data_IF_439217056641
#
_entry.id   IF_439217056641
#
_cell.length_a   1.000
_cell.length_b   1.000
_cell.length_c   1.000
_cell.angle_alpha   90.00
_cell.angle_beta   90.00
_cell.angle_gamma   90.00
#
_symmetry.space_group_name_H-M   'P 1'
#
loop_
_entity.id
_entity.type
_entity.pdbx_description
1 polymer ?
#
# COMPACT_ATOMS: atom_id res chain seq x y z
N UNK A 1 -33.25 48.75 -50.87
CA UNK A 1 -32.14 48.18 -50.62
C UNK A 1 -33.01 47.05 -50.40
N UNK A 2 -33.25 45.64 -51.15
CA UNK A 2 -34.06 44.55 -50.93
C UNK A 2 -34.22 43.71 -49.55
N UNK A 3 -35.47 43.66 -49.40
CA UNK A 3 -35.47 42.26 -47.93
C UNK A 3 -34.44 41.53 -47.76
N UNK A 4 -34.12 41.06 -48.67
CA UNK A 4 -32.96 39.88 -49.01
C UNK A 4 -32.11 39.93 -48.16
N UNK A 5 -30.98 40.68 -48.92
CA UNK A 5 -30.19 41.84 -48.28
C UNK A 5 -29.97 41.89 -46.59
N UNK A 6 -31.08 42.53 -46.16
CA UNK A 6 -31.20 42.15 -44.71
C UNK A 6 -31.71 41.06 -43.91
N UNK A 7 -32.12 39.83 -44.72
CA UNK A 7 -32.11 38.56 -44.31
C UNK A 7 -30.90 38.06 -44.39
N UNK A 8 -30.21 37.93 -45.48
CA UNK A 8 -28.76 37.64 -45.29
C UNK A 8 -27.39 37.96 -44.06
N UNK A 9 -27.68 39.51 -44.00
CA UNK A 9 -26.69 40.10 -43.05
C UNK A 9 -27.51 39.47 -41.54
N UNK A 10 -28.86 39.06 -41.02
CA UNK A 10 -29.41 38.68 -40.05
C UNK A 10 -28.98 37.39 -39.95
N UNK A 11 -29.37 36.68 -40.61
CA UNK A 11 -28.52 35.10 -40.86
C UNK A 11 -27.07 35.03 -40.56
N UNK A 12 -26.51 35.74 -41.16
CA UNK A 12 -24.85 35.72 -41.10
C UNK A 12 -24.50 36.42 -39.15
N UNK A 13 -25.46 37.24 -38.89
CA UNK A 13 -24.85 38.15 -37.36
C UNK A 13 -25.35 36.55 -36.92
N UNK A 14 -26.25 35.64 -36.70
CA UNK A 14 -26.70 35.08 -36.00
C UNK A 14 -25.80 33.78 -35.87
N UNK A 15 -24.92 33.23 -36.97
CA UNK A 15 -24.56 32.46 -37.32
C UNK A 15 -22.91 32.92 -36.83
N UNK A 16 -23.32 33.84 -36.72
CA UNK A 16 -21.80 34.32 -36.02
C UNK A 16 -21.81 34.63 -34.33
N UNK A 17 -23.09 34.49 -33.90
CA UNK A 17 -23.28 34.78 -32.49
C UNK A 17 -23.21 33.08 -31.91
N UNK A 18 -23.50 32.36 -32.55
CA UNK A 18 -23.82 30.69 -32.51
C UNK A 18 -22.59 30.03 -31.99
N UNK A 19 -21.54 30.84 -33.08
CA UNK A 19 -19.60 30.21 -32.84
C UNK A 19 -19.14 30.64 -32.28
N UNK A 20 -19.54 32.19 -31.58
CA UNK A 20 -19.02 32.73 -30.02
C UNK A 20 -19.84 31.80 -28.93
N UNK A 21 -20.43 31.50 -29.18
CA UNK A 21 -21.81 30.83 -28.27
C UNK A 21 -20.78 29.47 -27.74
N UNK A 22 -20.69 28.68 -28.77
CA UNK A 22 -20.05 27.47 -28.93
C UNK A 22 -18.15 27.94 -28.56
N UNK A 23 -17.76 28.73 -28.81
CA UNK A 23 -16.23 28.96 -28.34
C UNK A 23 -16.39 29.52 -27.14
N UNK A 24 -16.92 30.12 -26.93
CA UNK A 24 -17.18 30.20 -24.99
C UNK A 24 -17.23 29.18 -24.54
N UNK A 25 -18.18 28.28 -25.10
CA UNK A 25 -18.43 27.15 -24.09
C UNK A 25 -17.33 25.70 -23.12
N UNK A 26 -16.89 26.16 -25.20
CA UNK A 26 -15.70 24.72 -24.93
C UNK A 26 -14.36 25.87 -24.28
N UNK A 27 -14.53 26.96 -24.34
CA UNK A 27 -12.91 27.66 -23.36
C UNK A 27 -13.80 27.32 -21.84
N UNK A 28 -14.49 27.36 -21.60
CA UNK A 28 -15.34 27.35 -20.32
C UNK A 28 -15.44 26.17 -19.35
N UNK A 29 -15.32 25.04 -20.44
CA UNK A 29 -15.57 23.69 -20.01
C UNK A 29 -13.73 23.02 -20.28
N UNK A 30 -12.91 23.83 -20.60
CA UNK A 30 -11.02 23.46 -20.85
C UNK A 30 -10.68 24.27 -19.37
N UNK A 31 -11.42 25.71 -19.16
CA UNK A 31 -10.94 25.65 -18.07
C UNK A 31 -11.76 25.05 -16.64
N UNK A 32 -12.20 25.08 -16.63
CA UNK A 32 -12.89 23.84 -15.56
C UNK A 32 -12.28 22.62 -15.23
N UNK A 33 -12.07 21.83 -16.84
CA UNK A 33 -11.40 20.42 -16.74
C UNK A 33 -9.83 21.00 -15.80
N UNK A 34 -9.28 22.04 -16.88
CA UNK A 34 -7.85 22.37 -15.96
C UNK A 34 -7.76 22.48 -14.73
N UNK A 35 -8.66 23.28 -13.83
CA UNK A 35 -9.00 23.29 -12.21
C UNK A 35 -9.01 22.05 -11.98
N UNK A 36 -9.99 21.42 -12.13
CA UNK A 36 -10.01 19.93 -12.15
C UNK A 36 -8.60 19.00 -11.39
N UNK A 37 -7.92 18.75 -12.36
CA UNK A 37 -6.62 18.77 -12.64
C UNK A 37 -5.99 19.21 -11.95
N UNK A 38 -5.99 20.52 -11.47
CA UNK A 38 -4.68 21.21 -10.74
C UNK A 38 -5.09 20.55 -9.12
N UNK A 39 -6.74 20.77 -9.03
CA UNK A 39 -7.14 20.40 -7.60
C UNK A 39 -6.71 18.87 -7.35
N UNK A 40 -6.87 17.91 -8.16
CA UNK A 40 -6.42 16.48 -7.83
C UNK A 40 -5.25 16.20 -7.61
N UNK A 41 -4.10 17.08 -8.56
CA UNK A 41 -2.87 17.39 -7.73
C UNK A 41 -2.39 17.92 -7.32
N UNK A 42 -2.90 18.41 -5.89
CA UNK A 42 -2.39 19.60 -5.09
C UNK A 42 -2.94 18.39 -3.75
N UNK A 43 -4.18 17.54 -4.28
CA UNK A 43 -4.29 16.45 -3.01
C UNK A 43 -3.31 15.17 -3.48
N UNK A 44 -2.00 14.88 -3.01
CA UNK A 44 -1.29 14.46 -2.63
C UNK A 44 -2.44 12.96 -2.06
N UNK A 45 -3.21 12.35 -2.90
CA UNK A 45 -3.76 10.91 -1.88
C UNK A 45 -2.57 10.24 -1.26
N UNK A 46 -2.27 10.56 0.47
CA UNK A 46 -1.25 9.88 0.86
C UNK A 46 -2.28 8.32 1.12
N UNK A 47 -1.32 7.58 0.06
CA UNK A 47 -1.50 5.81 0.19
C UNK A 47 -0.94 5.61 2.01
N UNK A 48 -2.09 4.29 2.62
CA UNK A 48 -1.83 3.81 3.36
C UNK A 48 -0.75 2.78 3.25
N UNK A 49 0.52 3.06 4.49
CA UNK A 49 1.77 2.23 4.12
C UNK A 49 1.41 1.18 5.19
N UNK A 50 1.59 -0.19 4.56
CA UNK A 50 1.74 -1.31 5.43
C UNK A 50 2.84 -1.74 5.46
N UNK A 51 3.71 -2.31 6.79
CA UNK A 51 4.69 -2.94 6.49
C UNK A 51 4.91 -4.25 7.09
N UNK A 52 5.00 -5.59 6.46
CA UNK A 52 4.56 -6.50 6.26
C UNK A 52 5.98 -7.62 7.34
N UNK A 53 5.69 -8.08 8.17
CA UNK A 53 6.94 -8.77 8.78
C UNK A 53 6.82 -10.18 9.08
N UNK A 54 7.41 -10.83 7.79
CA UNK A 54 7.58 -12.21 7.77
C UNK A 54 8.11 -13.10 8.71
N UNK A 55 7.46 -13.64 10.05
CA UNK A 55 8.74 -14.24 10.91
C UNK A 55 9.50 -14.93 10.93
N UNK A 56 10.71 -15.15 11.22
CA UNK A 56 11.77 -16.04 11.37
C UNK A 56 12.79 -15.66 10.63
N UNK A 57 13.49 -16.61 9.64
CA UNK A 57 14.55 -16.33 8.71
C UNK A 57 15.95 -17.01 8.95
N UNK A 58 16.76 -17.30 7.89
CA UNK A 58 18.21 -17.70 8.21
C UNK A 58 17.97 -18.84 8.96
N UNK A 59 18.48 -19.00 9.73
CA UNK A 59 19.49 -19.97 10.93
C UNK A 59 18.23 -19.88 12.02
N UNK A 60 17.11 -18.74 12.23
CA UNK A 60 15.58 -19.00 12.97
C UNK A 60 15.09 -19.31 11.92
N UNK A 61 14.57 -21.04 11.70
CA UNK A 61 13.39 -21.46 11.01
C UNK A 61 12.18 -21.74 11.32
N UNK A 62 11.95 -21.10 12.86
CA UNK A 62 10.48 -21.04 13.79
C UNK A 62 10.39 -22.93 14.41
N UNK A 63 9.10 -23.03 13.97
CA UNK A 63 8.60 -23.95 14.60
C UNK A 63 8.62 -24.95 13.45
N UNK A 64 8.03 -26.38 13.43
CA UNK A 64 8.15 -27.34 12.34
C UNK A 64 7.22 -28.31 13.05
N UNK A 65 5.94 -28.50 11.85
CA UNK A 65 5.19 -29.32 11.70
C UNK A 65 5.15 -30.84 11.95
N UNK A 66 4.28 -31.82 11.49
CA UNK A 66 4.68 -33.20 11.47
C UNK A 66 4.81 -33.16 9.98
N UNK A 67 5.15 -32.58 8.94
CA UNK A 67 5.62 -32.76 7.89
C UNK A 67 6.88 -31.94 7.29
N UNK A 68 7.29 -32.26 8.23
CA UNK A 68 8.97 -31.51 8.47
C UNK A 68 9.42 -30.07 7.54
N UNK A 69 8.18 -28.88 7.33
CA UNK A 69 8.25 -28.34 6.81
C UNK A 69 8.66 -27.02 8.12
N UNK A 70 9.47 -26.29 7.94
CA UNK A 70 9.71 -25.15 8.91
C UNK A 70 8.92 -24.11 8.91
N UNK A 71 8.50 -23.00 9.71
CA UNK A 71 7.52 -21.97 9.57
C UNK A 71 8.33 -20.89 8.85
N UNK A 72 9.61 -20.25 9.17
CA UNK A 72 10.42 -19.01 8.21
C UNK A 72 9.66 -19.06 6.53
N UNK A 73 9.95 -19.99 5.84
CA UNK A 73 9.15 -19.95 4.48
C UNK A 73 7.81 -20.30 4.09
N UNK A 74 7.14 -20.51 4.88
CA UNK A 74 5.95 -20.58 4.88
C UNK A 74 5.09 -19.31 5.10
N UNK A 75 5.57 -18.62 6.34
CA UNK A 75 5.46 -17.22 6.67
C UNK A 75 6.02 -16.02 5.44
N UNK A 76 7.20 -15.92 4.62
CA UNK A 76 7.12 -15.69 3.57
C UNK A 76 6.73 -15.72 2.50
N UNK A 77 6.11 -17.25 2.28
CA UNK A 77 5.33 -17.48 0.89
C UNK A 77 3.71 -16.57 1.44
N UNK A 78 3.43 -16.15 2.78
CA UNK A 78 1.94 -15.63 3.00
C UNK A 78 2.21 -14.02 3.24
N UNK A 79 3.43 -14.12 3.09
CA UNK A 79 3.61 -12.26 3.09
C UNK A 79 3.59 -11.59 2.00
N UNK A 80 4.29 -12.74 1.09
CA UNK A 80 4.75 -12.28 -0.49
C UNK A 80 2.93 -12.50 -0.87
N UNK A 81 2.17 -13.13 -0.83
CA UNK A 81 0.95 -13.18 -1.41
C UNK A 81 0.22 -12.27 -0.79
N UNK A 82 0.40 -11.34 0.64
CA UNK A 82 -0.36 -10.66 1.00
C UNK A 82 -0.21 -9.38 0.83
N UNK A 83 1.20 -9.12 0.38
CA UNK A 83 1.97 -7.99 -0.05
C UNK A 83 1.38 -7.61 -1.19
N UNK A 84 1.61 -8.79 -2.67
CA UNK A 84 0.46 -8.78 -3.82
C UNK A 84 -0.90 -8.42 -3.77
N UNK A 85 -1.61 -8.69 -2.79
CA UNK A 85 -3.11 -8.03 -2.77
C UNK A 85 -3.35 -7.23 -2.13
N UNK A 86 -2.06 -6.43 -1.37
CA UNK A 86 -2.36 -5.42 -0.66
C UNK A 86 -2.04 -3.70 -1.27
N UNK A 87 -0.84 -4.32 -2.49
CA UNK A 87 -0.15 -3.44 -3.43
C UNK A 87 -1.69 -3.47 -4.43
N UNK A 88 -2.14 -4.42 -4.65
CA UNK A 88 -3.38 -4.34 -6.37
C UNK A 88 -4.37 -3.84 -5.36
N UNK A 89 -4.45 -3.88 -4.12
CA UNK A 89 -5.56 -2.48 -3.75
C UNK A 89 -5.51 -1.34 -3.26
N UNK A 90 -4.55 -0.72 -3.80
CA UNK A 90 -3.54 0.83 -3.52
C UNK A 90 -2.68 0.84 -2.60
N UNK A 91 -2.82 0.12 -1.69
CA UNK A 91 -1.65 0.46 -0.60
C UNK A 91 -0.59 0.76 -1.17
N UNK A 92 0.27 1.43 -0.31
CA UNK A 92 1.71 1.32 -0.25
C UNK A 92 2.45 -0.35 0.64
N UNK A 93 3.13 -1.25 0.33
CA UNK A 93 3.31 -2.09 1.30
C UNK A 93 4.92 -2.26 0.87
N UNK A 94 5.42 -2.71 2.19
CA UNK A 94 7.17 -2.87 2.49
C UNK A 94 6.61 -4.43 3.03
N UNK A 95 8.29 -4.83 2.98
CA UNK A 95 8.56 -6.12 4.08
C UNK A 95 9.64 -6.02 4.66
N UNK A 96 9.74 -5.93 6.13
CA UNK A 96 11.28 -6.28 6.89
C UNK A 96 12.19 -7.91 6.10
N UNK A 97 12.12 -8.67 5.42
CA UNK A 97 12.72 -9.22 4.66
C UNK A 97 11.82 -9.96 3.38
N UNK A 98 13.17 -10.31 2.32
CA UNK A 98 11.94 -10.79 0.96
C UNK A 98 12.34 -12.04 0.31
N UNK A 99 13.43 -12.42 1.24
CA UNK A 99 14.09 -13.72 1.30
C UNK A 99 14.44 -14.81 2.41
N UNK A 100 14.75 -15.48 2.14
CA UNK A 100 14.89 -16.91 3.81
C UNK A 100 16.40 -16.48 4.92
N UNK A 101 16.83 -14.94 4.38
CA UNK A 101 17.70 -14.42 4.99
C UNK A 101 17.37 -13.93 6.46
N UNK A 102 17.73 -14.13 7.93
CA UNK A 102 17.58 -13.28 8.42
C UNK A 102 18.11 -12.16 8.83
N UNK A 103 18.04 -10.92 9.87
CA UNK A 103 18.01 -10.01 9.81
C UNK A 103 19.34 -9.84 10.82
N UNK A 104 20.25 -10.45 10.42
CA UNK A 104 21.24 -10.25 11.22
C UNK A 104 22.52 -10.17 10.55
N UNK A 105 24.13 -9.85 11.49
CA UNK A 105 25.50 -10.10 10.73
C UNK A 105 25.71 -11.74 11.06
N UNK A 106 26.79 -11.72 9.78
CA UNK A 106 27.55 -13.42 10.46
C UNK A 106 28.50 -12.91 11.44
N UNK A 107 28.87 -11.41 11.75
CA UNK A 107 29.16 -11.35 13.02
C UNK A 107 29.26 -11.63 14.55
N UNK A 108 27.72 -11.76 14.60
CA UNK A 108 26.98 -12.22 15.78
C UNK A 108 27.60 -14.13 16.03
N UNK A 109 28.37 -14.16 17.00
CA UNK A 109 28.88 -15.58 17.41
C UNK A 109 28.23 -16.37 17.19
N UNK A 110 27.36 -16.33 18.35
CA UNK A 110 26.55 -17.60 18.91
C UNK A 110 24.87 -17.42 18.12
N UNK A 111 23.89 -18.71 17.96
CA UNK A 111 23.20 -18.75 17.58
C UNK A 111 21.82 -17.70 18.39
N UNK A 112 21.96 -17.51 19.91
CA UNK A 112 21.17 -16.51 20.43
C UNK A 112 21.49 -15.33 20.24
N UNK A 113 22.83 -14.92 19.80
CA UNK A 113 22.86 -13.35 19.00
C UNK A 113 22.33 -13.11 18.18
N UNK A 114 22.68 -13.98 17.18
CA UNK A 114 22.01 -13.65 16.29
C UNK A 114 20.69 -13.71 15.92
N UNK A 115 19.55 -14.68 16.53
CA UNK A 115 18.53 -14.25 16.78
C UNK A 115 17.86 -12.71 17.61
N UNK A 116 18.65 -12.34 18.73
CA UNK A 116 18.41 -11.33 19.34
C UNK A 116 18.36 -10.09 18.50
N UNK A 117 19.61 -10.29 17.49
CA UNK A 117 20.18 -9.34 16.40
C UNK A 117 18.99 -9.13 15.52
N UNK A 118 18.61 -10.02 15.00
CA UNK A 118 17.37 -10.74 13.98
C UNK A 118 16.31 -9.48 14.86
N UNK A 119 15.73 -9.67 16.15
CA UNK A 119 14.56 -9.13 16.44
C UNK A 119 14.56 -7.79 16.50
N UNK A 120 15.80 -7.15 17.37
CA UNK A 120 16.44 -5.91 17.31
C UNK A 120 16.37 -4.80 15.66
N UNK A 121 16.93 -5.83 14.62
CA UNK A 121 16.76 -4.98 13.44
C UNK A 121 15.28 -5.19 12.88
N UNK A 122 14.33 -6.32 13.10
CA UNK A 122 13.23 -5.82 13.13
C UNK A 122 12.25 -4.82 13.18
N UNK A 123 12.47 -4.82 14.96
CA UNK A 123 12.33 -3.61 15.56
C UNK A 123 12.50 -1.86 15.18
N UNK A 124 14.10 -2.18 14.59
CA UNK A 124 14.45 -1.01 14.22
C UNK A 124 14.02 -0.79 12.71
N UNK A 125 13.49 -1.78 11.49
CA UNK A 125 12.49 -1.75 10.48
C UNK A 125 11.77 -1.40 10.54
N UNK A 126 10.74 -1.13 11.86
CA UNK A 126 9.58 -1.06 12.16
C UNK A 126 8.94 0.39 12.49
N UNK A 127 9.77 0.36 13.31
CA UNK A 127 10.03 1.89 13.96
C UNK A 127 10.51 2.97 12.89
N UNK A 128 11.29 2.30 12.16
CA UNK A 128 11.59 4.01 11.10
C UNK A 128 10.80 3.55 9.59
N UNK A 129 9.86 2.87 9.41
CA UNK A 129 9.07 2.33 8.28
C UNK A 129 8.73 3.68 7.79
N UNK A 130 7.62 4.60 9.21
CA UNK A 130 7.33 5.71 9.08
C UNK A 130 4.93 4.37 8.24
N UNK A 131 5.03 3.15 8.93
CA UNK A 131 4.34 2.60 8.29
C UNK A 131 2.76 2.78 9.21
N UNK A 132 1.64 2.92 8.55
CA UNK A 132 0.70 3.05 9.63
C UNK A 132 0.00 2.12 10.14
N UNK A 133 0.19 0.46 9.69
CA UNK A 133 -0.03 -0.07 10.25
C UNK A 133 1.18 -1.35 9.72
N UNK A 134 1.24 -2.58 10.93
CA UNK A 134 2.49 -3.77 10.79
C UNK A 134 1.45 -4.88 11.13
N UNK A 135 2.08 -5.45 10.34
CA UNK A 135 1.15 -7.11 10.35
C UNK A 135 2.53 -7.59 10.10
N UNK A 136 2.82 -8.92 11.48
CA UNK A 136 3.68 -9.63 11.54
C UNK A 136 3.01 -10.87 11.29
N UNK A 137 3.22 -12.03 10.49
CA UNK A 137 2.80 -13.37 10.46
C UNK A 137 3.77 -14.72 10.46
N UNK A 138 3.20 -15.02 11.84
CA UNK A 138 3.86 -16.29 12.28
C UNK A 138 2.75 -17.91 12.26
N UNK A 139 3.11 -18.79 12.63
CA UNK A 139 2.34 -20.15 12.46
C UNK A 139 2.37 -20.81 14.06
N UNK A 140 1.47 -20.47 14.74
CA UNK A 140 1.64 -21.48 16.09
C UNK A 140 1.85 -22.35 16.21
N UNK A 141 2.67 -22.79 17.03
CA UNK A 141 2.93 -24.74 17.17
C UNK A 141 2.36 -24.72 18.76
N UNK A 142 1.93 -25.77 19.05
CA UNK A 142 1.19 -26.50 20.55
C UNK A 142 1.46 -27.53 20.62
N UNK A 143 2.00 -28.23 21.72
CA UNK A 143 1.99 -29.62 22.17
C UNK A 143 0.52 -30.18 22.02
N UNK A 144 -0.85 -29.82 22.36
CA UNK A 144 -1.58 -30.19 21.90
C UNK A 144 -2.62 -30.05 20.54
N UNK A 145 -2.94 -30.99 19.99
CA UNK A 145 -3.03 -30.88 18.16
C UNK A 145 -4.67 -30.57 18.09
N UNK A 146 -5.78 -30.39 19.75
CA UNK A 146 -6.32 -30.06 19.61
C UNK A 146 -6.87 -28.72 19.40
N UNK A 147 -5.67 -27.47 19.34
CA UNK A 147 -6.20 -26.17 19.11
C UNK A 147 -5.19 -25.57 18.00
N UNK A 148 -6.14 -25.42 17.04
CA UNK A 148 -6.06 -25.13 15.76
C UNK A 148 -6.70 -23.86 15.66
N UNK A 149 -6.74 -23.45 14.38
CA UNK A 149 -7.51 -21.99 13.60
C UNK A 149 -6.11 -20.99 13.43
N UNK A 150 -6.81 -20.11 13.48
CA UNK A 150 -6.21 -18.25 12.84
C UNK A 150 -6.39 -17.35 14.62
N UNK A 151 -5.03 -17.16 14.51
CA UNK A 151 -5.26 -16.28 15.80
C UNK A 151 -4.51 -14.84 15.66
N UNK A 152 -4.98 -13.76 16.15
CA UNK A 152 -4.62 -12.49 16.08
C UNK A 152 -4.44 -11.51 17.36
N UNK A 153 -3.17 -11.38 17.62
CA UNK A 153 -2.72 -10.78 18.81
C UNK A 153 -2.29 -9.05 18.33
N UNK A 154 -3.13 -8.35 19.33
CA UNK A 154 -2.95 -7.50 18.92
C UNK A 154 -2.59 -6.40 20.17
N UNK A 155 -1.92 -5.22 20.18
CA UNK A 155 -1.34 -4.08 21.67
C UNK A 155 -2.51 -3.67 22.12
N UNK A 156 -3.17 -3.88 23.22
CA UNK A 156 -4.09 -3.65 23.90
C UNK A 156 -4.16 -2.02 24.13
N UNK A 157 -2.99 -1.39 24.31
CA UNK A 157 -2.80 -0.26 24.71
C UNK A 157 -2.26 0.93 23.60
N UNK A 158 -2.48 1.38 22.28
CA UNK A 158 -2.14 2.08 21.54
C UNK A 158 -2.73 2.90 21.50
N UNK A 159 -3.14 4.60 22.12
CA UNK A 159 -3.12 5.91 21.49
C UNK A 159 -3.10 6.43 20.51
N UNK A 160 -2.27 5.53 19.64
CA UNK A 160 -1.87 6.28 18.33
C UNK A 160 -2.89 5.63 17.07
N UNK A 161 -3.97 4.88 17.59
CA UNK A 161 -4.90 4.55 16.55
C UNK A 161 -5.85 5.71 16.38
N UNK A 162 -5.99 6.96 16.41
CA UNK A 162 -6.63 8.13 16.12
C UNK A 162 -5.70 8.54 15.29
N UNK A 163 -5.43 8.92 13.79
CA UNK A 163 -5.81 10.15 13.09
C UNK A 163 -5.27 9.11 11.87
#
# INVERSE_FOLDING_TARGET
MGMEKILKKLNFIFAVAIIIIMLTSILLNITRTAETIDAASDKKVEKIKILIDPGHGGIDQGASGDMKIAEAPINLAISKKLMSFLEGSGFEVEMTRYDDNGLYTELSGTIRAKKNEDLKNRVELINNSNADLVISIHLNSFPQKQYYGAHVFYQKSNEATTK
#
